data_IF_604783626041
#
_entry.id   IF_604783626041
#
_cell.length_a   1.000
_cell.length_b   1.000
_cell.length_c   1.000
_cell.angle_alpha   90.00
_cell.angle_beta   90.00
_cell.angle_gamma   90.00
#
_symmetry.space_group_name_H-M   'P 1'
#
loop_
_entity.id
_entity.type
_entity.pdbx_description
1 polymer ?
#
# COMPACT_ATOMS: atom_id res chain seq x y z
N UNK A 1 18.09 38.50 -12.74
CA UNK A 1 16.94 38.22 -12.64
C UNK A 1 16.88 37.50 -11.43
N UNK A 2 16.16 37.98 -10.54
CA UNK A 2 15.78 37.46 -9.05
C UNK A 2 14.43 36.59 -9.39
N UNK A 3 14.34 35.46 -9.11
CA UNK A 3 12.99 34.45 -9.66
C UNK A 3 12.47 34.18 -7.83
N UNK A 4 11.18 35.67 -7.70
CA UNK A 4 10.72 35.21 -6.42
C UNK A 4 10.28 33.80 -6.21
N UNK A 5 10.75 33.05 -5.54
CA UNK A 5 9.41 31.65 -4.90
C UNK A 5 8.36 32.57 -4.20
N UNK A 6 7.12 31.87 -4.68
CA UNK A 6 6.19 32.10 -3.79
C UNK A 6 6.35 30.83 -3.13
N UNK A 7 6.59 31.34 -1.60
CA UNK A 7 6.18 30.45 -0.73
C UNK A 7 5.04 30.76 -0.27
N UNK A 8 3.88 29.49 -0.44
CA UNK A 8 2.74 29.00 -0.52
C UNK A 8 2.71 28.66 1.28
N UNK A 9 2.99 29.66 1.87
CA UNK A 9 2.14 29.70 3.37
C UNK A 9 0.74 29.02 3.62
N UNK A 10 0.61 28.00 3.78
CA UNK A 10 -0.87 27.79 4.02
C UNK A 10 -1.18 28.57 5.54
N UNK A 11 -1.97 29.56 4.69
CA UNK A 11 -2.49 29.56 6.51
C UNK A 11 -3.75 29.43 6.09
N UNK A 12 -4.54 28.67 7.54
CA UNK A 12 -5.96 28.03 7.62
C UNK A 12 -6.73 29.57 8.07
N UNK A 13 -6.83 30.39 7.24
CA UNK A 13 -8.07 31.18 7.43
C UNK A 13 -8.85 31.26 6.52
N UNK A 14 -9.89 30.29 6.01
CA UNK A 14 -11.09 30.64 5.97
C UNK A 14 -12.50 29.53 6.12
N UNK A 15 -12.31 29.93 7.80
CA UNK A 15 -14.07 29.61 8.11
C UNK A 15 -14.43 30.66 7.44
N UNK A 16 -15.19 30.32 6.26
CA UNK A 16 -16.29 30.80 6.11
C UNK A 16 -17.71 30.24 6.16
N UNK A 17 -18.38 30.55 7.21
CA UNK A 17 -19.58 29.82 7.15
C UNK A 17 -20.35 29.45 6.06
N UNK A 18 -20.16 28.09 5.24
CA UNK A 18 -21.66 28.04 4.62
C UNK A 18 -22.91 27.77 5.05
N UNK A 19 -22.76 28.73 5.81
CA UNK A 19 -24.74 28.43 6.64
C UNK A 19 -25.71 28.01 4.91
N UNK A 20 -25.80 27.07 5.28
CA UNK A 20 -26.68 26.05 4.22
C UNK A 20 -27.91 26.89 4.76
N UNK A 21 -28.58 27.69 4.38
CA UNK A 21 -30.09 28.03 4.48
C UNK A 21 -30.75 27.10 3.81
N UNK A 22 -31.33 26.11 4.61
CA UNK A 22 -32.73 25.68 4.02
C UNK A 22 -33.27 26.50 3.89
N UNK A 23 -33.73 27.02 3.00
CA UNK A 23 -35.29 27.25 2.02
C UNK A 23 -35.89 26.42 1.91
N UNK A 24 -36.82 26.42 2.32
CA UNK A 24 -38.42 25.62 1.88
C UNK A 24 -38.84 26.49 0.67
N UNK A 25 -38.55 25.47 -0.59
CA UNK A 25 -39.64 25.72 -1.35
C UNK A 25 -39.20 23.99 -2.39
N UNK A 26 -39.60 23.67 -3.56
CA UNK A 26 -39.59 22.34 -3.92
C UNK A 26 -37.94 22.86 -5.25
N UNK A 27 -36.68 23.19 -4.10
CA UNK A 27 -35.52 23.20 -4.85
C UNK A 27 -34.96 21.57 -4.72
N UNK A 28 -34.17 21.59 -5.99
CA UNK A 28 -33.34 20.00 -6.10
C UNK A 28 -32.79 20.26 -5.03
N UNK A 29 -32.15 19.25 -3.74
CA UNK A 29 -30.94 19.53 -2.94
C UNK A 29 -29.79 18.20 -3.93
N UNK A 30 -29.11 19.20 -3.91
CA UNK A 30 -27.68 19.11 -4.57
C UNK A 30 -26.95 17.86 -3.74
N UNK A 31 -26.82 18.13 -2.37
CA UNK A 31 -26.22 17.61 -1.69
C UNK A 31 -26.71 17.85 -0.13
N UNK A 32 -26.76 16.76 0.40
CA UNK A 32 -27.42 16.40 1.96
C UNK A 32 -25.96 15.77 2.67
N UNK A 33 -26.27 15.53 3.93
CA UNK A 33 -25.69 14.39 4.97
C UNK A 33 -24.02 14.78 4.44
N UNK A 34 -23.55 15.77 4.78
CA UNK A 34 -22.43 15.96 3.93
C UNK A 34 -21.35 15.85 5.43
N UNK A 35 -20.37 14.48 5.48
CA UNK A 35 -19.79 14.65 6.55
C UNK A 35 -17.86 14.85 5.94
N UNK A 36 -17.40 15.36 6.72
CA UNK A 36 -15.59 15.57 6.50
C UNK A 36 -15.05 14.56 7.19
N UNK A 37 -13.87 14.26 6.39
CA UNK A 37 -13.04 13.52 7.30
C UNK A 37 -11.46 14.17 7.55
N UNK A 38 -10.43 13.99 7.90
CA UNK A 38 -8.73 14.70 7.70
C UNK A 38 -8.31 13.83 8.51
N UNK A 39 -6.87 13.57 8.12
CA UNK A 39 -5.74 13.26 8.38
C UNK A 39 -4.66 14.37 8.56
N UNK A 40 -3.51 14.40 9.61
CA UNK A 40 -2.08 14.78 9.31
C UNK A 40 -1.38 14.16 10.04
N UNK A 41 -0.34 13.72 9.12
CA UNK A 41 0.45 12.75 9.53
C UNK A 41 2.05 13.50 9.49
N UNK A 42 2.45 14.47 10.21
CA UNK A 42 4.14 13.94 10.00
C UNK A 42 4.82 13.47 10.86
N UNK A 43 6.19 13.31 9.90
CA UNK A 43 6.58 11.49 9.42
C UNK A 43 8.13 12.29 9.47
N UNK A 44 9.58 12.09 10.40
CA UNK A 44 10.73 11.88 9.74
C UNK A 44 11.22 10.45 9.47
N UNK A 45 11.63 10.56 8.40
CA UNK A 45 12.64 9.23 7.85
C UNK A 45 13.69 9.08 7.83
N UNK A 46 14.46 8.36 8.37
CA UNK A 46 16.06 7.99 7.67
C UNK A 46 16.29 7.04 6.71
N UNK A 47 17.68 7.34 5.93
CA UNK A 47 18.02 6.16 5.26
C UNK A 47 19.71 6.20 5.02
N UNK A 48 19.92 4.69 5.24
CA UNK A 48 21.48 5.02 4.88
C UNK A 48 21.52 3.69 4.10
N UNK A 49 22.72 3.79 2.91
CA UNK A 49 22.71 2.79 2.18
C UNK A 49 24.72 2.71 2.48
N UNK A 50 25.09 1.42 3.05
CA UNK A 50 26.35 1.59 3.52
C UNK A 50 27.09 1.27 2.10
N UNK A 51 28.20 2.08 1.63
CA UNK A 51 29.48 1.51 0.60
C UNK A 51 28.79 2.32 -0.60
N UNK A 52 28.07 3.48 -0.59
CA UNK A 52 27.12 3.50 -2.16
C UNK A 52 27.69 5.12 -2.63
N UNK A 53 28.74 5.59 -2.32
CA UNK A 53 29.23 6.70 -2.27
C UNK A 53 27.98 7.67 -2.15
N UNK A 54 26.64 7.85 -1.36
CA UNK A 54 25.77 9.03 -1.25
C UNK A 54 25.91 8.88 0.52
N UNK A 55 25.86 10.56 1.05
CA UNK A 55 24.92 10.39 2.02
C UNK A 55 23.76 10.41 2.28
N UNK A 56 23.50 9.59 3.90
CA UNK A 56 22.49 9.00 4.47
C UNK A 56 21.54 10.58 4.47
N UNK A 57 20.57 9.79 4.00
CA UNK A 57 19.25 10.60 3.72
C UNK A 57 18.35 10.76 4.67
N UNK A 58 17.49 11.61 4.92
CA UNK A 58 16.95 12.78 5.90
C UNK A 58 15.59 13.30 5.44
N UNK A 59 14.42 13.16 6.02
CA UNK A 59 13.54 13.69 5.59
C UNK A 59 12.93 14.19 6.33
N UNK A 60 11.98 15.26 6.54
CA UNK A 60 10.79 15.64 7.42
C UNK A 60 9.74 16.02 6.67
N UNK A 61 8.36 15.04 6.57
CA UNK A 61 7.43 15.48 5.53
C UNK A 61 6.41 15.44 6.60
N UNK A 62 5.18 16.48 5.84
CA UNK A 62 3.80 15.66 6.75
C UNK A 62 2.95 15.77 5.15
N UNK A 63 2.01 14.39 5.59
CA UNK A 63 0.76 14.64 4.71
C UNK A 63 -0.62 15.38 5.74
N UNK A 64 -1.16 16.12 4.55
CA UNK A 64 -2.38 16.77 5.36
C UNK A 64 -3.63 15.55 3.98
N UNK A 65 -4.61 14.85 4.53
CA UNK A 65 -5.13 14.56 3.63
C UNK A 65 -6.90 14.91 4.09
N UNK A 66 -7.47 15.27 3.35
CA UNK A 66 -8.62 16.14 3.94
C UNK A 66 -9.68 15.60 2.62
N UNK A 67 -11.31 14.96 3.08
CA UNK A 67 -12.12 14.29 2.27
C UNK A 67 -13.91 14.98 2.94
N UNK A 68 -14.60 15.01 2.09
CA UNK A 68 -15.66 15.43 1.95
C UNK A 68 -16.25 14.26 1.11
N UNK A 69 -17.43 13.46 2.16
CA UNK A 69 -18.42 12.90 1.38
C UNK A 69 -19.82 13.72 1.47
N UNK A 70 -20.64 13.14 0.77
CA UNK A 70 -22.33 13.63 0.69
C UNK A 70 -23.14 12.73 -0.19
N UNK A 71 -24.31 13.05 0.28
CA UNK A 71 -25.62 12.76 -0.35
C UNK A 71 -25.55 13.36 -1.35
N UNK A 72 -25.75 12.89 -2.50
CA UNK A 72 -26.42 13.63 -4.22
C UNK A 72 -27.37 13.85 -4.63
N UNK A 73 -27.80 15.04 -5.22
CA UNK A 73 -29.21 15.37 -5.94
C UNK A 73 -30.26 14.42 -5.09
N UNK A 74 -30.37 14.44 -3.60
CA UNK A 74 -31.59 14.09 -2.75
C UNK A 74 -31.72 12.40 -3.30
N UNK A 75 -30.87 11.32 -3.95
CA UNK A 75 -31.45 10.11 -4.23
C UNK A 75 -30.71 9.63 -2.78
N UNK A 76 -31.57 8.79 -2.60
CA UNK A 76 -31.30 7.60 -1.11
C UNK A 76 -30.42 6.69 -1.77
N UNK A 77 -29.26 6.44 -1.14
CA UNK A 77 -28.02 5.93 -1.26
C UNK A 77 -26.94 6.28 -2.57
N UNK A 78 -27.08 7.45 -2.97
CA UNK A 78 -26.12 7.87 -4.19
C UNK A 78 -25.55 8.97 -2.94
N UNK A 79 -24.42 9.04 -3.43
CA UNK A 79 -23.00 10.13 -2.58
C UNK A 79 -21.92 10.55 -3.79
N UNK A 80 -21.15 11.19 -3.19
CA UNK A 80 -20.33 11.72 -4.06
C UNK A 80 -19.29 12.48 -2.93
N UNK A 81 -17.70 11.91 -3.35
CA UNK A 81 -16.71 11.92 -2.25
C UNK A 81 -15.60 12.57 -3.01
N UNK A 82 -15.26 13.43 -2.66
CA UNK A 82 -14.32 14.67 -2.64
C UNK A 82 -13.14 14.89 -1.71
N UNK A 83 -11.73 14.42 -2.44
CA UNK A 83 -10.68 14.55 -1.79
C UNK A 83 -8.95 15.30 -1.96
N UNK A 84 -8.57 15.84 -1.39
CA UNK A 84 -7.48 16.46 -1.36
C UNK A 84 -6.10 16.09 -0.18
N UNK A 85 -4.92 15.18 -0.93
CA UNK A 85 -3.67 15.09 0.08
C UNK A 85 -2.79 15.33 -0.59
N UNK A 86 -1.70 16.55 0.27
CA UNK A 86 -0.76 17.19 0.01
C UNK A 86 0.58 16.83 0.89
N UNK A 87 1.60 16.45 0.05
CA UNK A 87 2.69 16.04 1.17
C UNK A 87 3.58 17.14 1.19
N UNK A 88 4.13 17.66 2.36
CA UNK A 88 5.07 18.91 2.24
C UNK A 88 6.07 18.37 2.82
N UNK A 89 7.70 19.45 2.84
CA UNK A 89 8.60 19.15 3.56
C UNK A 89 9.16 20.72 4.44
N UNK A 90 9.19 20.29 5.58
CA UNK A 90 9.42 21.36 6.79
C UNK A 90 11.04 21.98 7.09
N UNK A 91 11.59 22.35 5.97
CA UNK A 91 12.88 22.70 6.29
C UNK A 91 14.29 21.41 6.05
N UNK A 92 13.93 20.39 5.86
CA UNK A 92 15.13 19.26 5.78
C UNK A 92 15.33 18.60 4.48
N UNK A 93 16.16 19.46 3.62
CA UNK A 93 16.18 18.85 2.04
C UNK A 93 17.56 17.92 1.38
N UNK A 94 18.25 17.11 2.82
CA UNK A 94 19.08 16.29 2.61
C UNK A 94 18.63 14.65 2.19
N UNK A 95 17.96 14.46 1.23
CA UNK A 95 17.32 13.04 0.59
C UNK A 95 16.82 13.50 -0.70
N UNK A 96 16.76 12.32 -1.44
CA UNK A 96 16.43 12.46 -2.93
C UNK A 96 14.71 11.72 -3.16
N UNK A 97 14.40 12.76 -3.19
CA UNK A 97 12.95 12.18 -3.14
C UNK A 97 12.87 11.58 -4.93
N UNK A 98 13.54 11.41 -6.13
CA UNK A 98 13.91 11.30 -7.37
C UNK A 98 13.07 12.51 -8.09
N UNK A 99 12.55 13.57 -7.52
CA UNK A 99 12.14 14.83 -8.38
C UNK A 99 12.58 16.12 -7.78
N UNK A 100 13.36 16.24 -6.50
CA UNK A 100 13.91 17.34 -5.94
C UNK A 100 15.63 17.44 -6.50
N UNK A 101 15.97 16.60 -7.33
CA UNK A 101 17.20 16.73 -7.85
C UNK A 101 18.77 16.70 -6.58
N UNK A 102 18.36 16.08 -5.36
CA UNK A 102 19.41 15.92 -4.92
C UNK A 102 20.06 14.22 -4.77
N UNK A 103 20.26 14.16 -5.93
CA UNK A 103 21.28 13.09 -6.18
C UNK A 103 22.31 12.58 -4.87
N UNK A 104 23.14 13.50 -4.40
CA UNK A 104 24.08 12.86 -3.68
C UNK A 104 23.77 12.39 -2.11
N UNK A 105 22.04 12.20 -1.86
CA UNK A 105 21.75 11.50 -1.10
C UNK A 105 21.19 10.51 -1.22
N UNK A 106 20.92 9.67 -0.22
CA UNK A 106 20.26 8.43 -0.54
C UNK A 106 18.33 8.84 -0.83
N UNK A 107 17.50 7.32 -1.49
CA UNK A 107 16.22 7.74 -1.61
C UNK A 107 15.53 7.73 -0.35
N UNK A 108 14.89 8.56 -0.40
CA UNK A 108 13.38 8.91 0.08
C UNK A 108 12.27 8.96 -0.63
N UNK A 109 11.49 7.96 -1.60
CA UNK A 109 10.80 8.32 -2.34
C UNK A 109 9.20 9.19 -1.66
N UNK A 110 9.44 10.22 -1.80
CA UNK A 110 7.78 10.87 -0.90
C UNK A 110 8.51 12.61 -1.46
N UNK A 111 8.02 12.42 -2.29
CA UNK A 111 8.13 14.13 -3.01
C UNK A 111 6.88 15.05 -2.32
N UNK A 112 7.20 16.14 -2.49
CA UNK A 112 6.37 17.26 -2.30
C UNK A 112 4.83 17.36 -3.42
N UNK A 113 3.99 17.16 -2.89
CA UNK A 113 2.96 17.31 -4.01
C UNK A 113 1.61 17.67 -3.26
N UNK A 114 0.72 18.22 -4.21
CA UNK A 114 -1.11 18.31 -3.79
C UNK A 114 -1.67 18.16 -5.20
N UNK A 115 -2.38 17.31 -4.89
CA UNK A 115 -3.34 16.57 -6.03
C UNK A 115 -5.28 16.05 -5.32
N UNK A 116 -6.17 16.17 -6.12
CA UNK A 116 -7.08 15.66 -5.43
C UNK A 116 -7.00 14.09 -5.53
N UNK A 117 -7.24 13.29 -4.31
CA UNK A 117 -6.67 11.93 -3.85
C UNK A 117 -8.14 10.93 -4.46
N UNK A 118 -8.85 11.95 -4.60
CA UNK A 118 -10.67 11.07 -4.49
C UNK A 118 -10.96 11.91 -5.24
N UNK A 119 -11.91 11.62 -5.99
CA UNK A 119 -13.22 12.52 -7.04
C UNK A 119 -14.19 10.83 -7.63
N UNK A 120 -15.04 10.55 -6.38
CA UNK A 120 -16.00 9.63 -7.06
C UNK A 120 -17.69 10.13 -6.67
N UNK A 121 -18.27 9.31 -7.33
CA UNK A 121 -19.55 8.86 -7.54
C UNK A 121 -20.23 7.16 -6.94
N UNK A 122 -20.71 7.60 -6.04
CA UNK A 122 -20.90 6.20 -5.23
C UNK A 122 -22.42 5.83 -5.50
N UNK A 123 -23.08 4.40 -5.26
CA UNK A 123 -24.48 4.11 -5.13
C UNK A 123 -24.52 3.05 -5.22
N UNK A 124 -25.30 2.68 -3.43
CA UNK A 124 -26.03 1.29 -2.91
C UNK A 124 -26.96 0.81 -3.54
N UNK A 125 -27.17 -0.30 -4.23
CA UNK A 125 -28.67 -0.87 -4.16
C UNK A 125 -28.57 -2.11 -3.73
N UNK A 126 -29.72 -2.32 -2.16
CA UNK A 126 -29.90 -3.77 -1.77
C UNK A 126 -27.98 -3.62 -1.31
N UNK A 127 -27.53 -5.28 -1.16
CA UNK A 127 -25.96 -5.35 -1.23
C UNK A 127 -25.25 -5.03 -2.12
N UNK A 128 -25.64 -4.74 -3.45
CA UNK A 128 -24.62 -3.74 -4.33
C UNK A 128 -24.52 -2.83 -4.12
N UNK A 129 -23.06 -2.48 -4.35
CA UNK A 129 -22.31 -1.21 -4.57
C UNK A 129 -21.38 -0.90 -5.94
N UNK A 130 -21.91 0.56 -6.70
CA UNK A 130 -21.91 0.87 -7.97
C UNK A 130 -20.26 1.91 -6.91
N UNK A 131 -19.22 1.82 -8.19
CA UNK A 131 -18.39 2.97 -8.10
C UNK A 131 -18.31 3.35 -9.40
N UNK A 132 -17.98 4.44 -9.32
CA UNK A 132 -17.35 5.61 -10.77
C UNK A 132 -16.43 6.87 -9.87
N UNK A 133 -15.00 6.16 -10.44
CA UNK A 133 -13.90 7.66 -10.15
C UNK A 133 -12.66 7.27 -9.75
N UNK A 134 -12.31 8.37 -8.68
CA UNK A 134 -11.27 8.34 -8.12
C UNK A 134 -10.70 7.94 -6.47
N UNK A 135 -10.94 6.16 -6.48
CA UNK A 135 -10.43 6.39 -5.26
C UNK A 135 -9.40 5.24 -4.59
N UNK A 136 -9.46 5.03 -2.71
CA UNK A 136 -8.31 4.09 -2.45
C UNK A 136 -8.95 2.96 -2.41
N UNK A 137 -8.15 1.85 -3.57
CA UNK A 137 -8.62 0.19 -3.53
C UNK A 137 -7.58 -0.62 -3.01
N UNK A 138 -7.97 -1.24 -1.76
CA UNK A 138 -6.95 -2.56 -1.43
C UNK A 138 -7.76 -3.77 -1.63
N UNK A 139 -7.04 -4.77 -1.98
CA UNK A 139 -7.87 -5.80 -2.23
C UNK A 139 -7.30 -6.89 -1.07
N UNK A 140 -7.98 -8.02 -0.25
CA UNK A 140 -7.89 -8.21 0.58
C UNK A 140 -6.22 -8.15 1.36
N UNK A 141 -5.35 -8.66 1.30
CA UNK A 141 -3.83 -8.48 1.97
C UNK A 141 -2.45 -7.56 1.74
N UNK A 142 -3.62 -7.00 0.23
CA UNK A 142 -3.22 -5.59 -0.43
C UNK A 142 -1.44 -6.54 -1.11
N UNK A 143 -1.61 -8.10 -1.31
CA UNK A 143 -0.07 -8.60 -2.35
C UNK A 143 -0.06 -8.17 -3.75
N UNK A 144 -1.20 -8.11 -4.17
CA UNK A 144 -1.10 -7.37 -5.65
C UNK A 144 -2.25 -6.54 -6.14
N UNK A 145 -3.01 -5.90 -5.01
CA UNK A 145 -3.56 -4.60 -5.51
C UNK A 145 -3.69 -3.91 -4.18
N UNK A 146 -2.70 -2.86 -3.81
CA UNK A 146 -3.18 -2.15 -2.67
C UNK A 146 -2.38 -1.22 -2.91
N UNK A 147 -2.77 0.25 -1.93
CA UNK A 147 -2.74 1.90 -2.26
C UNK A 147 -1.62 1.92 -1.17
N UNK A 148 -0.43 1.23 -0.67
CA UNK A 148 1.10 1.22 -0.34
C UNK A 148 1.03 2.66 0.91
N UNK A 149 -0.65 2.42 1.59
CA UNK A 149 -1.10 3.99 2.38
C UNK A 149 0.03 4.41 3.66
N UNK A 150 0.97 3.41 3.55
CA UNK A 150 2.55 3.94 4.52
C UNK A 150 2.99 4.98 4.38
N UNK A 151 3.11 5.13 2.96
CA UNK A 151 3.94 5.84 2.05
C UNK A 151 3.45 7.25 2.31
N UNK A 152 3.87 8.61 1.88
CA UNK A 152 3.38 10.15 2.38
C UNK A 152 2.36 10.52 0.92
N UNK A 153 2.69 9.80 -0.21
CA UNK A 153 2.00 9.69 -1.23
C UNK A 153 1.30 8.61 -1.29
N UNK A 154 0.20 8.08 -1.31
CA UNK A 154 -0.73 6.86 -1.62
C UNK A 154 -1.08 6.70 -2.78
N UNK A 155 -0.91 5.39 -3.13
CA UNK A 155 -1.38 5.07 -4.52
C UNK A 155 -2.80 4.82 -4.82
N UNK A 156 -3.66 5.95 -5.40
CA UNK A 156 -4.78 6.02 -5.57
C UNK A 156 -5.37 5.45 -7.19
N UNK A 157 -6.75 4.60 -7.75
CA UNK A 157 -6.87 4.16 -8.67
C UNK A 157 -8.48 4.84 -9.43
N UNK A 158 -8.34 4.95 -9.84
CA UNK A 158 -9.00 5.66 -11.64
C UNK A 158 -10.62 4.53 -12.03
N UNK A 159 -11.80 3.87 -11.24
CA UNK A 159 -12.07 2.89 -11.63
C UNK A 159 -13.53 2.63 -11.46
N UNK A 160 -14.03 2.35 -12.62
CA UNK A 160 -15.40 1.76 -12.31
C UNK A 160 -15.49 0.35 -12.04
N UNK A 161 -16.35 -0.26 -10.95
CA UNK A 161 -16.77 -1.04 -9.82
C UNK A 161 -18.11 -1.67 -9.57
N UNK A 162 -18.59 -2.65 -10.18
CA UNK A 162 -19.85 -3.09 -9.13
C UNK A 162 -18.94 -4.08 -7.85
N UNK A 163 -19.60 -4.08 -7.04
CA UNK A 163 -19.40 -5.25 -5.72
C UNK A 163 -20.83 -5.48 -5.50
N UNK A 164 -21.02 -7.08 -5.51
CA UNK A 164 -22.04 -7.37 -4.33
C UNK A 164 -21.91 -8.80 -3.47
N UNK A 165 -22.62 -8.20 -2.56
CA UNK A 165 -22.76 -9.64 -1.63
C UNK A 165 -24.16 -9.63 -1.12
N UNK A 166 -25.02 -10.26 -1.91
CA UNK A 166 -26.46 -10.47 -2.03
C UNK A 166 -26.49 -12.25 -1.87
N UNK A 167 -25.76 -13.10 -2.29
CA UNK A 167 -25.59 -14.34 -1.82
C UNK A 167 -25.00 -14.75 -0.66
N UNK A 168 -25.28 -15.48 0.31
CA UNK A 168 -24.72 -15.40 1.80
C UNK A 168 -23.18 -16.14 1.89
N UNK A 169 -22.16 -15.33 2.69
CA UNK A 169 -21.52 -15.81 2.32
C UNK A 169 -20.11 -15.35 1.24
N UNK A 170 -20.79 -14.92 0.20
CA UNK A 170 -20.39 -14.44 -1.21
C UNK A 170 -19.64 -13.13 -1.37
N UNK A 171 -19.08 -12.46 -1.33
CA UNK A 171 -18.39 -11.04 -2.25
C UNK A 171 -17.73 -11.56 -3.27
N UNK A 172 -18.31 -10.54 -4.39
CA UNK A 172 -18.18 -10.84 -5.61
C UNK A 172 -17.51 -9.09 -5.81
N UNK A 173 -16.42 -8.58 -6.71
CA UNK A 173 -16.57 -7.35 -7.47
C UNK A 173 -15.79 -7.56 -8.46
N UNK A 174 -16.41 -6.70 -9.59
CA UNK A 174 -15.91 -6.64 -11.10
C UNK A 174 -15.19 -4.80 -11.35
N UNK A 175 -13.97 -4.83 -11.41
CA UNK A 175 -13.91 -3.63 -11.83
C UNK A 175 -13.03 -3.58 -13.02
N UNK A 176 -12.96 -2.58 -13.36
CA UNK A 176 -12.26 -1.51 -14.53
C UNK A 176 -11.63 -0.62 -14.23
N UNK A 177 -10.31 -0.94 -14.19
CA UNK A 177 -9.20 0.22 -13.81
C UNK A 177 -8.59 1.10 -14.69
N UNK A 178 -9.08 2.37 -14.91
CA UNK A 178 -8.90 3.14 -16.20
C UNK A 178 -7.58 3.38 -15.76
N UNK A 179 -6.77 3.85 -14.76
CA UNK A 179 -5.55 3.89 -14.67
C UNK A 179 -5.14 4.00 -13.15
N UNK A 180 -3.78 4.35 -12.55
CA UNK A 180 -3.33 4.90 -10.70
C UNK A 180 -2.27 5.66 -10.58
N UNK A 181 -3.07 6.82 -9.97
CA UNK A 181 -1.97 8.01 -9.45
C UNK A 181 -0.44 6.68 -8.99
N UNK A 182 0.62 6.87 -8.88
CA UNK A 182 1.47 6.40 -7.82
C UNK A 182 1.90 7.09 -7.33
N UNK A 183 2.77 6.47 -6.24
CA UNK A 183 3.43 7.19 -5.02
C UNK A 183 4.75 7.79 -4.93
N UNK A 184 5.33 7.86 -6.45
CA UNK A 184 6.22 8.94 -6.79
C UNK A 184 6.16 10.11 -7.25
N UNK A 185 4.54 10.45 -7.08
CA UNK A 185 4.03 11.92 -7.93
C UNK A 185 4.00 11.59 -9.25
N UNK A 186 4.03 10.76 -9.79
CA UNK A 186 3.86 10.86 -11.22
C UNK A 186 2.82 10.87 -11.67
N UNK A 187 1.82 11.49 -12.87
CA UNK A 187 0.89 11.59 -13.97
C UNK A 187 0.37 10.14 -13.58
N UNK A 188 -1.10 10.05 -13.45
CA UNK A 188 -1.95 8.83 -13.47
C UNK A 188 -1.45 8.37 -15.21
N UNK A 189 -0.88 7.25 -14.85
CA UNK A 189 -1.14 6.64 -15.92
C UNK A 189 -2.31 5.64 -16.32
N UNK A 190 -2.47 5.38 -17.54
CA UNK A 190 -3.74 4.50 -17.87
C UNK A 190 -3.23 3.05 -18.38
N UNK A 191 -4.17 2.37 -17.79
CA UNK A 191 -3.44 0.64 -17.57
C UNK A 191 -4.47 -0.04 -18.22
N UNK A 192 -5.56 -0.19 -18.42
CA UNK A 192 -7.01 -0.44 -19.12
C UNK A 192 -7.28 -1.57 -18.35
N UNK A 193 -6.91 -2.25 -17.04
CA UNK A 193 -7.05 -2.86 -16.57
C UNK A 193 -8.46 -3.66 -16.02
N UNK A 194 -8.70 -4.57 -15.83
CA UNK A 194 -9.96 -5.22 -15.32
C UNK A 194 -9.51 -6.26 -14.10
N UNK A 195 -10.58 -6.36 -13.00
CA UNK A 195 -10.03 -7.00 -11.56
C UNK A 195 -11.36 -7.99 -11.67
N UNK A 196 -11.06 -9.37 -11.38
CA UNK A 196 -12.15 -10.09 -10.75
C UNK A 196 -11.53 -10.47 -10.04
N UNK A 197 -12.66 -10.40 -8.55
CA UNK A 197 -12.37 -10.65 -7.24
C UNK A 197 -13.38 -11.53 -6.91
N UNK A 198 -13.60 -12.81 -6.25
CA UNK A 198 -14.57 -13.53 -5.76
C UNK A 198 -13.98 -14.08 -4.33
N UNK A 199 -14.64 -13.82 -2.92
CA UNK A 199 -14.36 -14.08 -1.92
C UNK A 199 -15.31 -14.65 -1.08
N UNK A 200 -15.47 -16.59 -0.71
CA UNK A 200 -16.30 -17.09 -0.37
C UNK A 200 -15.94 -17.14 1.12
N UNK A 201 -17.14 -17.32 2.01
CA UNK A 201 -16.62 -18.17 3.26
C UNK A 201 -17.48 -19.83 2.97
N UNK A 202 -16.96 -20.21 3.60
CA UNK A 202 -17.41 -21.85 3.30
C UNK A 202 -17.80 -21.87 4.55
N UNK A 203 -17.33 -21.96 5.33
CA UNK A 203 -17.03 -22.21 7.18
C UNK A 203 -16.53 -20.84 8.04
N UNK A 204 -17.02 -20.78 9.10
CA UNK A 204 -16.36 -20.14 10.13
C UNK A 204 -14.82 -19.83 10.16
N UNK A 205 -13.96 -20.89 10.24
CA UNK A 205 -12.90 -21.56 9.99
C UNK A 205 -11.81 -21.37 8.64
N UNK A 206 -12.28 -20.92 7.58
CA UNK A 206 -12.64 -21.13 6.12
C UNK A 206 -13.54 -20.21 4.98
N UNK A 207 -12.43 -19.23 5.08
CA UNK A 207 -12.79 -18.22 3.32
C UNK A 207 -12.34 -18.80 2.33
N UNK A 208 -12.59 -18.57 1.04
CA UNK A 208 -11.89 -19.14 -0.26
C UNK A 208 -11.62 -17.68 -1.05
N UNK A 209 -10.28 -17.53 -1.31
CA UNK A 209 -10.48 -16.66 -2.66
C UNK A 209 -10.08 -17.11 -3.58
N UNK A 210 -10.98 -16.36 -4.60
CA UNK A 210 -10.38 -16.48 -6.34
C UNK A 210 -10.46 -15.33 -6.88
N UNK A 211 -9.24 -14.87 -7.66
CA UNK A 211 -9.20 -13.78 -8.44
C UNK A 211 -8.41 -14.15 -9.76
N UNK A 212 -8.68 -13.24 -10.43
CA UNK A 212 -8.07 -12.93 -11.78
C UNK A 212 -8.22 -11.17 -12.03
N UNK A 213 -6.85 -11.11 -11.96
CA UNK A 213 -6.48 -9.76 -12.11
C UNK A 213 -5.61 -9.32 -13.68
N UNK A 214 -6.14 -9.23 -14.52
CA UNK A 214 -5.56 -8.87 -16.11
C UNK A 214 -5.10 -7.37 -16.14
N UNK A 215 -4.01 -7.23 -15.76
CA UNK A 215 -3.14 -5.70 -15.61
C UNK A 215 -2.84 -5.85 -17.12
N UNK A 216 -3.56 -4.66 -17.64
CA UNK A 216 -3.13 -4.38 -19.11
C UNK A 216 -2.18 -4.06 -19.90
N UNK A 217 -1.74 -4.61 -20.49
CA UNK A 217 -0.13 -4.47 -21.56
C UNK A 217 1.03 -4.93 -20.39
N UNK A 218 0.33 -5.57 -19.17
CA UNK A 218 1.28 -6.21 -18.37
C UNK A 218 1.65 -7.72 -18.18
N UNK A 219 0.84 -8.20 -17.36
CA UNK A 219 0.25 -9.79 -17.47
C UNK A 219 -1.02 -9.94 -16.98
N UNK A 220 -1.68 -10.98 -16.79
CA UNK A 220 -2.92 -11.39 -16.13
C UNK A 220 -2.07 -12.06 -14.64
N UNK A 221 -2.91 -12.10 -13.61
CA UNK A 221 -2.28 -12.78 -12.51
C UNK A 221 -3.65 -13.61 -11.96
N UNK A 222 -3.80 -14.82 -12.29
CA UNK A 222 -4.55 -15.90 -11.85
C UNK A 222 -4.30 -16.59 -10.41
N UNK A 223 -5.09 -16.45 -9.59
CA UNK A 223 -4.78 -17.37 -8.18
C UNK A 223 -5.75 -17.72 -7.33
N UNK A 224 -5.34 -18.56 -6.27
CA UNK A 224 -5.97 -18.67 -5.52
C UNK A 224 -6.24 -18.54 -3.87
N UNK A 225 -6.84 -17.62 -2.76
CA UNK A 225 -5.65 -17.82 -1.06
C UNK A 225 -7.36 -18.28 -0.13
N UNK A 226 -6.44 -19.33 0.64
CA UNK A 226 -7.34 -19.92 1.58
C UNK A 226 -6.93 -19.11 2.50
N UNK A 227 -7.67 -18.56 3.62
CA UNK A 227 -7.69 -17.82 5.10
C UNK A 227 -8.84 -18.27 5.80
N UNK A 228 -8.29 -18.08 7.20
CA UNK A 228 -9.20 -18.69 8.57
C UNK A 228 -8.59 -18.40 9.44
N UNK A 229 -9.14 -18.88 10.55
CA UNK A 229 -8.66 -19.07 11.86
C UNK A 229 -9.24 -20.33 12.71
N UNK A 230 -8.11 -21.26 12.81
CA UNK A 230 -8.93 -22.23 13.62
C UNK A 230 -8.08 -22.01 15.35
N UNK A 231 -9.17 -23.08 15.78
CA UNK A 231 -9.02 -22.88 17.28
C UNK A 231 -8.18 -23.94 17.79
N UNK A 232 -6.88 -23.82 18.03
CA UNK A 232 -6.01 -25.24 18.42
C UNK A 232 -5.46 -24.92 20.38
N UNK A 233 -5.95 -24.55 20.91
CA UNK A 233 -6.22 -24.39 22.32
C UNK A 233 -5.90 -22.44 22.37
N UNK A 234 -5.39 -21.93 21.28
CA UNK A 234 -5.52 -20.61 21.24
C UNK A 234 -6.14 -19.86 19.24
N UNK A 235 -6.31 -19.10 19.25
CA UNK A 235 -6.95 -18.64 18.04
C UNK A 235 -5.71 -18.75 16.73
N UNK A 236 -5.29 -20.05 15.86
CA UNK A 236 -3.97 -19.73 14.81
C UNK A 236 -4.90 -19.26 13.56
N UNK A 237 -4.91 -18.09 13.44
CA UNK A 237 -4.79 -17.38 12.11
C UNK A 237 -3.99 -18.00 10.80
N UNK A 238 -4.40 -18.44 9.96
CA UNK A 238 -3.53 -18.61 8.64
C UNK A 238 -4.04 -18.17 7.26
N UNK A 239 -2.95 -18.14 6.04
CA UNK A 239 -3.23 -17.83 4.84
C UNK A 239 -2.36 -18.88 4.19
N UNK A 240 -3.10 -19.36 3.04
CA UNK A 240 -1.96 -19.99 1.63
C UNK A 240 -2.54 -19.88 0.72
N UNK A 241 -1.52 -19.58 -0.23
CA UNK A 241 -1.76 -19.07 -1.21
C UNK A 241 -0.87 -19.28 -2.67
N UNK A 242 -1.46 -19.33 -3.61
CA UNK A 242 -1.04 -19.66 -5.12
C UNK A 242 -1.63 -18.65 -6.34
N UNK A 243 -0.40 -18.70 -6.85
CA UNK A 243 -1.22 -17.31 -8.43
C UNK A 243 0.20 -17.94 -8.86
N UNK A 244 -0.84 -17.75 -10.15
CA UNK A 244 0.52 -17.52 -12.02
C UNK A 244 0.52 -16.34 -12.54
N UNK A 245 1.34 -15.91 -13.11
CA UNK A 245 1.11 -14.57 -13.60
C UNK A 245 1.43 -15.28 -15.47
N UNK A 246 1.01 -14.72 -16.29
CA UNK A 246 0.65 -15.39 -17.65
C UNK A 246 0.59 -13.89 -18.60
N UNK A 247 0.38 -14.42 -19.94
CA UNK A 247 0.62 -12.76 -20.96
C UNK A 247 -0.41 -12.09 -20.62
N UNK A 248 -0.65 -10.85 -20.88
CA UNK A 248 -1.82 -10.21 -20.80
C UNK A 248 -2.62 -10.44 -22.06
N UNK A 249 -3.88 -11.00 -21.26
CA UNK A 249 -5.11 -10.40 -22.43
C UNK A 249 -5.58 -9.19 -22.40
N UNK A 250 -4.72 -8.41 -22.10
CA UNK A 250 -5.43 -6.77 -22.21
C UNK A 250 -4.79 -6.39 -23.12
N UNK A 251 -4.48 -5.64 -23.86
CA UNK A 251 -3.29 -4.82 -24.79
C UNK A 251 -3.92 -3.52 -25.01
N UNK A 252 -3.49 -2.49 -24.55
CA UNK A 252 -3.62 -1.12 -25.19
C UNK A 252 -2.57 -0.21 -25.43
N UNK A 253 -1.55 -1.16 -25.13
CA UNK A 253 -0.47 -0.37 -25.80
C UNK A 253 0.46 -1.33 -26.94
N UNK A 254 0.92 -0.65 -27.77
CA UNK A 254 2.27 -1.97 -28.41
C UNK A 254 3.34 -2.08 -27.93
N UNK A 255 3.05 -3.28 -27.24
CA UNK A 255 3.88 -3.24 -25.92
C UNK A 255 4.03 -4.81 -25.93
N UNK A 256 4.98 -5.89 -26.41
CA UNK A 256 5.25 -6.92 -26.29
C UNK A 256 6.28 -7.62 -25.16
N UNK A 257 4.96 -8.11 -23.83
CA UNK A 257 5.23 -8.39 -22.62
C UNK A 257 5.24 -9.72 -22.41
N UNK A 258 5.72 -10.53 -21.97
CA UNK A 258 5.93 -11.89 -21.51
C UNK A 258 5.44 -12.16 -20.14
N UNK A 259 5.05 -12.69 -19.86
CA UNK A 259 5.10 -13.66 -18.43
C UNK A 259 4.69 -14.95 -18.47
N UNK A 260 5.33 -15.55 -17.47
CA UNK A 260 5.34 -16.88 -17.03
C UNK A 260 5.92 -17.20 -15.81
N UNK A 261 5.51 -17.30 -14.55
CA UNK A 261 5.72 -16.70 -13.09
C UNK A 261 4.67 -17.47 -12.29
N UNK A 262 5.44 -17.80 -11.33
CA UNK A 262 4.46 -18.60 -9.80
C UNK A 262 4.71 -18.14 -8.65
N UNK A 263 3.70 -17.69 -8.21
CA UNK A 263 3.75 -17.34 -6.79
C UNK A 263 2.67 -18.21 -5.34
N UNK A 264 3.62 -18.44 -4.44
CA UNK A 264 3.08 -18.96 -3.16
C UNK A 264 3.48 -18.00 -2.41
N UNK A 265 2.56 -18.26 -1.46
CA UNK A 265 2.25 -17.83 0.25
C UNK A 265 2.10 -18.79 1.39
N UNK A 266 2.68 -18.90 2.36
CA UNK A 266 2.17 -19.75 3.79
C UNK A 266 2.25 -19.28 4.98
N UNK A 267 1.61 -18.01 5.35
CA UNK A 267 1.74 -17.45 6.56
C UNK A 267 0.86 -17.89 8.05
N UNK A 268 1.21 -18.30 8.88
CA UNK A 268 0.51 -18.50 10.33
C UNK A 268 0.81 -17.67 11.35
N UNK A 269 0.00 -17.28 12.21
CA UNK A 269 0.03 -16.16 13.08
C UNK A 269 -0.98 -17.12 14.29
N UNK A 270 -0.75 -16.20 15.33
CA UNK A 270 -1.42 -16.38 16.89
C UNK A 270 -1.39 -15.43 17.86
N UNK A 271 -2.58 -14.99 18.71
CA UNK A 271 -1.83 -13.78 19.64
C UNK A 271 -2.15 -14.66 20.83
N UNK A 272 -1.68 -14.84 21.89
CA UNK A 272 -1.88 -15.24 22.90
C UNK A 272 -1.69 -14.42 24.47
N UNK A 273 -2.55 -13.93 24.85
CA UNK A 273 -2.46 -13.22 26.30
C UNK A 273 -1.07 -12.19 25.84
N UNK A 274 -1.73 -11.42 24.73
CA UNK A 274 -1.12 -10.06 24.47
C UNK A 274 0.17 -10.50 23.18
N UNK A 275 0.78 -11.56 23.38
CA UNK A 275 2.08 -12.07 22.75
C UNK A 275 1.64 -12.45 21.34
N UNK A 276 2.60 -11.76 20.00
CA UNK A 276 2.31 -12.39 19.04
C UNK A 276 3.79 -12.99 18.20
N UNK A 277 2.84 -14.12 17.80
CA UNK A 277 3.99 -15.02 17.13
C UNK A 277 3.29 -15.02 15.82
N UNK A 278 4.43 -15.27 15.26
CA UNK A 278 3.98 -16.03 13.50
C UNK A 278 5.20 -16.38 12.65
N UNK A 279 4.73 -16.81 11.48
CA UNK A 279 5.82 -17.15 10.77
C UNK A 279 5.30 -16.81 9.35
N UNK A 280 5.95 -16.97 8.30
CA UNK A 280 5.75 -17.37 7.08
C UNK A 280 6.85 -17.23 5.73
N UNK A 281 6.29 -17.85 5.02
CA UNK A 281 6.75 -18.52 3.59
C UNK A 281 6.10 -18.05 2.13
N UNK A 282 7.20 -17.07 1.93
CA UNK A 282 6.52 -16.49 0.49
C UNK A 282 7.63 -16.19 -0.63
N UNK A 283 7.10 -16.97 -1.72
CA UNK A 283 7.50 -17.55 -3.23
C UNK A 283 7.25 -16.40 -4.03
N UNK A 284 8.18 -15.66 -5.17
CA UNK A 284 8.19 -14.99 -5.97
C UNK A 284 8.77 -15.44 -6.99
N UNK A 285 8.62 -16.33 -8.31
CA UNK A 285 9.48 -17.25 -8.33
C UNK A 285 10.63 -16.77 -9.84
N UNK A 286 11.62 -16.65 -10.58
CA UNK A 286 12.97 -16.45 -10.73
C UNK A 286 12.88 -16.61 -12.35
N UNK A 287 13.03 -15.63 -13.12
CA UNK A 287 13.57 -16.40 -14.48
C UNK A 287 14.39 -17.01 -14.39
N UNK A 288 13.87 -17.94 -15.68
CA UNK A 288 15.43 -19.05 -15.85
C UNK A 288 14.58 -19.87 -17.41
N UNK A 289 15.25 -19.70 -18.32
CA UNK A 289 15.05 -20.25 -19.61
C UNK A 289 13.91 -19.41 -20.43
N UNK A 290 12.72 -19.64 -20.63
CA UNK A 290 11.44 -19.43 -20.88
C UNK A 290 10.77 -18.73 -19.72
N UNK A 291 10.79 -18.69 -18.85
CA UNK A 291 9.89 -18.46 -17.63
C UNK A 291 10.51 -16.79 -17.28
N UNK A 292 9.92 -16.17 -16.45
CA UNK A 292 10.03 -14.68 -15.95
C UNK A 292 10.03 -14.34 -14.74
N UNK A 293 10.26 -13.58 -14.49
CA UNK A 293 10.04 -12.97 -12.87
C UNK A 293 8.78 -12.72 -12.17
N UNK A 294 8.32 -13.35 -11.05
CA UNK A 294 7.18 -12.93 -10.63
C UNK A 294 7.35 -11.17 -10.06
N UNK A 295 5.92 -10.47 -10.70
CA UNK A 295 6.46 -9.26 -9.92
C UNK A 295 4.56 -8.37 -9.81
N UNK A 296 4.54 -8.37 -8.24
CA UNK A 296 3.21 -8.13 -7.90
C UNK A 296 3.50 -6.24 -8.26
N UNK A 297 3.12 -5.84 -9.09
CA UNK A 297 3.32 -4.63 -9.81
C UNK A 297 2.55 -3.64 -8.93
N UNK A 298 1.13 -4.20 -8.22
CA UNK A 298 0.54 -2.74 -7.72
C UNK A 298 0.21 -3.59 -6.33
N UNK A 299 1.16 -4.40 -5.72
CA UNK A 299 1.35 -4.98 -4.51
C UNK A 299 2.04 -3.61 -3.57
N UNK A 300 1.57 -4.01 -2.29
CA UNK A 300 2.40 -3.14 -1.08
C UNK A 300 3.38 -4.09 -0.69
N UNK A 301 4.89 -3.79 -1.00
CA UNK A 301 5.48 -4.79 -0.86
C UNK A 301 6.63 -4.56 0.45
N UNK A 302 6.33 -2.83 0.87
CA UNK A 302 6.99 -2.94 2.09
C UNK A 302 6.12 -3.60 3.28
N UNK A 303 4.91 -3.98 3.38
CA UNK A 303 4.30 -5.18 4.34
C UNK A 303 5.00 -6.07 4.33
N UNK A 304 5.06 -6.83 3.19
CA UNK A 304 5.98 -8.12 3.03
C UNK A 304 7.10 -8.40 2.76
N UNK A 305 8.18 -7.70 2.32
CA UNK A 305 9.08 -8.13 2.06
C UNK A 305 10.17 -7.00 2.83
N UNK A 306 10.08 -6.79 3.77
CA UNK A 306 10.94 -5.75 4.62
C UNK A 306 10.74 -4.42 4.33
N UNK A 307 11.15 -3.78 5.29
CA UNK A 307 10.95 -2.22 5.75
C UNK A 307 11.78 -1.19 5.00
N UNK A 308 13.13 -2.10 4.74
CA UNK A 308 14.33 -1.27 3.98
C UNK A 308 13.79 -1.40 2.67
N UNK A 309 12.71 -1.73 2.00
CA UNK A 309 12.59 -1.83 0.65
C UNK A 309 13.34 -1.99 -0.58
N UNK A 310 13.86 -3.40 -0.02
CA UNK A 310 15.05 -4.03 -0.56
C UNK A 310 14.51 -4.57 -2.11
N UNK A 311 13.54 -5.01 -1.41
CA UNK A 311 12.59 -6.17 -3.02
C UNK A 311 11.47 -4.98 -3.25
N UNK A 312 11.45 -3.92 -3.46
CA UNK A 312 10.23 -2.95 -3.86
C UNK A 312 9.81 -3.13 -5.26
N UNK A 313 8.97 -3.62 -6.16
CA UNK A 313 8.58 -3.64 -7.54
C UNK A 313 9.80 -3.21 -8.50
N UNK A 314 10.44 -2.13 -8.44
CA UNK A 314 11.74 -1.37 -9.17
C UNK A 314 12.72 -2.13 -8.99
N UNK A 315 12.77 -3.18 -8.21
CA UNK A 315 14.25 -3.61 -7.53
C UNK A 315 13.54 -5.27 -7.42
N UNK A 316 13.24 -5.75 -7.81
CA UNK A 316 12.76 -7.02 -7.64
C UNK A 316 14.12 -8.27 -8.42
N UNK A 317 14.71 -8.82 -7.87
CA UNK A 317 15.21 -9.72 -8.06
C UNK A 317 14.61 -10.37 -9.89
N UNK A 318 16.14 -10.27 -10.68
CA UNK A 318 15.74 -11.28 -11.40
C UNK A 318 15.50 -12.65 -11.43
N UNK A 319 16.24 -13.13 -10.51
CA UNK A 319 16.02 -14.56 -9.66
C UNK A 319 15.38 -14.83 -8.48
N UNK A 320 14.15 -14.33 -8.87
CA UNK A 320 12.95 -14.20 -7.98
C UNK A 320 13.42 -13.84 -6.63
N UNK A 321 12.15 -14.16 -5.11
CA UNK A 321 12.57 -14.03 -4.14
C UNK A 321 12.17 -15.05 -3.36
N UNK A 322 12.69 -15.72 -2.46
CA UNK A 322 12.05 -16.82 -1.27
C UNK A 322 12.05 -15.78 0.48
N UNK A 323 11.35 -15.42 0.96
CA UNK A 323 11.61 -14.62 1.90
C UNK A 323 11.00 -15.84 2.69
N UNK A 324 11.74 -16.04 3.94
CA UNK A 324 11.24 -16.94 5.10
C UNK A 324 10.99 -16.14 6.50
N UNK A 325 9.92 -16.00 7.24
CA UNK A 325 10.07 -14.74 8.44
C UNK A 325 9.80 -15.46 9.34
N UNK A 326 10.08 -14.46 10.57
CA UNK A 326 9.50 -15.11 11.99
C UNK A 326 9.09 -13.63 12.58
N UNK A 327 7.89 -13.47 13.32
CA UNK A 327 6.95 -12.30 13.93
C UNK A 327 6.92 -12.65 15.89
N UNK A 328 7.75 -12.29 16.50
CA UNK A 328 7.78 -11.84 17.94
C UNK A 328 7.44 -10.62 18.25
N UNK A 329 5.89 -10.23 19.13
CA UNK A 329 5.65 -9.24 19.65
C UNK A 329 4.61 -9.64 20.62
N UNK A 330 4.72 -7.94 21.31
CA UNK A 330 3.74 -7.96 22.23
C UNK A 330 3.05 -6.81 21.91
N UNK A 331 1.00 -7.30 22.47
CA UNK A 331 0.27 -5.62 22.33
C UNK A 331 -0.81 -6.48 23.15
N UNK A 332 -1.19 -4.71 23.97
CA UNK A 332 -1.85 -4.90 24.83
C UNK A 332 -2.72 -3.55 24.88
N UNK A 333 -3.39 -2.97 25.43
CA UNK A 333 -4.25 -1.77 25.89
C UNK A 333 -3.41 -0.68 26.89
N UNK A 334 -3.13 0.11 26.26
CA UNK A 334 -2.40 1.16 27.26
C UNK A 334 -0.81 0.94 26.81
N UNK A 335 -0.21 -0.30 26.57
CA UNK A 335 0.89 -0.49 26.32
C UNK A 335 1.31 -0.04 24.72
N UNK A 336 -0.08 -0.07 23.88
CA UNK A 336 0.18 -0.25 22.25
C UNK A 336 0.84 -1.85 21.74
N UNK A 337 1.59 -1.50 20.56
CA UNK A 337 2.09 -2.77 20.10
C UNK A 337 3.47 -2.63 19.85
N UNK A 338 4.41 -3.75 20.33
CA UNK A 338 5.58 -3.77 19.68
C UNK A 338 5.88 -4.68 19.27
N UNK A 339 6.56 -4.69 17.77
CA UNK A 339 6.12 -5.69 16.94
C UNK A 339 7.92 -5.78 16.71
N UNK A 340 8.82 -7.33 17.00
CA UNK A 340 9.98 -7.67 15.99
C UNK A 340 9.77 -8.35 14.50
N UNK A 341 10.10 -8.46 13.26
CA UNK A 341 10.11 -9.64 12.50
C UNK A 341 11.52 -9.91 11.98
N UNK A 342 11.70 -10.86 11.61
CA UNK A 342 13.45 -11.23 11.26
C UNK A 342 13.65 -11.70 9.62
N UNK A 343 13.33 -11.38 8.88
CA UNK A 343 13.13 -12.49 7.84
C UNK A 343 14.98 -12.66 7.16
N UNK A 344 14.67 -13.41 6.52
CA UNK A 344 15.82 -14.53 5.64
C UNK A 344 15.76 -14.70 4.00
N UNK A 345 16.34 -13.71 2.98
CA UNK A 345 15.95 -13.67 1.54
C UNK A 345 17.08 -14.36 1.32
N UNK A 346 16.32 -15.31 -0.12
CA UNK A 346 16.79 -16.00 -0.95
C UNK A 346 16.78 -16.02 -2.03
N UNK A 347 17.20 -15.96 -3.54
CA UNK A 347 16.93 -15.85 -4.69
C UNK A 347 16.21 -17.32 -4.79
N UNK A 348 14.76 -17.32 -6.00
CA UNK A 348 14.35 -18.92 -6.55
C UNK A 348 15.12 -19.46 -7.11
N UNK A 349 15.67 -18.60 -8.07
CA UNK A 349 17.11 -18.57 -9.50
C UNK A 349 17.95 -18.02 -8.71
N UNK A 350 19.54 -19.04 -8.91
CA UNK A 350 20.47 -18.09 -8.49
C UNK A 350 21.34 -17.43 -9.95
N UNK A 351 21.37 -16.10 -8.62
CA UNK A 351 21.97 -14.85 -9.27
C UNK A 351 24.03 -14.73 -9.84
N UNK A 352 24.02 -13.82 -10.44
CA UNK A 352 25.39 -14.03 -10.41
C UNK A 352 26.48 -13.00 -9.01
N UNK A 353 27.18 -13.49 -8.29
CA UNK A 353 28.16 -12.77 -7.52
C UNK A 353 29.06 -12.80 -7.84
N UNK A 354 30.29 -12.29 -6.88
CA UNK A 354 31.64 -11.37 -7.72
C UNK A 354 32.55 -13.42 -7.45
N UNK A 355 31.92 -14.17 -7.08
CA UNK A 355 32.75 -15.63 -7.41
C UNK A 355 31.85 -16.79 -7.80
N UNK A 356 30.61 -16.36 -8.86
CA UNK A 356 30.11 -17.46 -9.55
C UNK A 356 28.80 -17.03 -9.19
N UNK A 357 27.61 -18.17 -8.73
CA UNK A 357 26.09 -17.79 -8.67
C UNK A 357 25.84 -18.12 -7.17
N UNK A 358 25.06 -17.65 -6.63
CA UNK A 358 24.41 -17.23 -5.26
C UNK A 358 22.99 -17.39 -5.05
N UNK A 359 22.30 -17.73 -4.51
CA UNK A 359 20.72 -17.26 -3.92
C UNK A 359 20.89 -16.49 -2.83
N UNK A 360 21.86 -16.22 -2.42
CA UNK A 360 22.11 -15.11 -0.88
C UNK A 360 21.98 -13.61 -1.50
N UNK A 361 20.47 -13.26 -1.17
CA UNK A 361 20.08 -12.41 -1.24
C UNK A 361 20.07 -11.37 0.49
N UNK A 362 20.56 -11.81 1.10
CA UNK A 362 20.65 -11.00 2.84
C UNK A 362 19.45 -11.63 3.90
N UNK A 363 19.75 -10.96 4.78
CA UNK A 363 18.27 -11.10 5.63
C UNK A 363 18.15 -9.25 6.41
N UNK A 364 17.09 -9.59 6.96
CA UNK A 364 16.60 -7.93 7.75
C UNK A 364 16.20 -8.33 9.15
N UNK A 365 16.26 -7.36 10.15
CA UNK A 365 15.62 -6.86 11.33
C UNK A 365 14.88 -5.84 11.53
N UNK A 366 13.69 -5.70 11.58
CA UNK A 366 12.46 -4.73 11.41
C UNK A 366 11.89 -5.03 13.06
N UNK A 367 11.63 -3.62 13.30
CA UNK A 367 11.16 -3.40 14.60
C UNK A 367 10.23 -1.89 14.46
N UNK A 368 9.01 -2.09 15.20
CA UNK A 368 7.91 -1.87 15.23
C UNK A 368 7.18 -1.02 16.61
N UNK A 369 6.91 0.10 16.96
CA UNK A 369 6.67 0.39 18.05
C UNK A 369 5.45 1.44 17.95
N UNK A 370 4.03 1.08 18.06
CA UNK A 370 3.00 2.17 17.78
C UNK A 370 2.18 2.08 18.74
N UNK A 371 1.72 3.23 19.31
CA UNK A 371 0.68 3.69 20.67
C UNK A 371 0.02 4.54 20.59
N UNK A 372 -1.45 4.33 20.96
CA UNK A 372 -1.85 6.13 21.17
C UNK A 372 -1.02 7.10 21.68
N UNK A 373 -1.28 8.25 21.58
CA UNK A 373 -0.57 9.12 22.53
C UNK A 373 -1.73 9.49 23.42
N UNK A 374 -1.13 9.23 24.45
CA UNK A 374 -2.08 9.73 25.89
C UNK A 374 -2.38 11.47 26.53
N UNK A 375 -4.19 11.16 26.92
CA UNK A 375 -4.48 12.53 26.51
C UNK A 375 -4.76 13.61 25.09
N UNK A 376 -4.74 12.50 24.10
CA UNK A 376 -5.06 13.03 22.50
C UNK A 376 -5.63 12.21 22.10
N UNK A 377 -6.92 12.46 21.88
CA UNK A 377 -7.76 11.48 21.32
C UNK A 377 -7.66 11.93 19.71
N UNK A 378 -7.54 10.04 18.99
CA UNK A 378 -7.50 10.30 17.82
C UNK A 378 -5.54 10.21 17.20
N UNK A 379 -4.89 10.47 18.25
CA UNK A 379 -3.41 10.46 17.83
C UNK A 379 -2.64 9.48 18.13
N UNK A 380 -1.98 8.81 17.30
CA UNK A 380 -0.99 7.94 17.05
C UNK A 380 0.60 8.30 16.86
N UNK A 381 1.26 7.82 17.61
CA UNK A 381 2.65 7.38 18.01
C UNK A 381 3.23 6.71 17.29
N UNK A 382 4.32 6.56 16.65
CA UNK A 382 5.03 5.52 15.70
C UNK A 382 6.61 5.71 15.63
N UNK A 383 7.39 4.73 15.79
CA UNK A 383 8.67 4.56 15.71
C UNK A 383 9.16 3.10 15.23
N UNK A 384 9.80 3.10 13.76
CA UNK A 384 9.68 2.31 13.30
C UNK A 384 11.67 2.11 12.71
N UNK A 385 12.15 0.60 12.76
CA UNK A 385 13.53 0.59 12.14
C UNK A 385 13.34 -0.78 11.42
N UNK A 386 14.33 -0.75 10.70
CA UNK A 386 14.57 -1.57 9.66
C UNK A 386 16.14 -1.35 9.48
N UNK A 387 17.10 -2.64 9.81
CA UNK A 387 18.22 -3.06 9.71
C UNK A 387 18.68 -4.27 8.55
N UNK A 388 18.60 -3.95 7.23
CA UNK A 388 19.00 -5.03 6.25
C UNK A 388 20.70 -5.41 6.08
N UNK A 389 20.69 -6.32 6.33
CA UNK A 389 22.23 -7.33 6.06
C UNK A 389 22.02 -7.30 4.89
N UNK A 390 23.73 -6.87 3.61
CA UNK A 390 23.35 -7.67 2.33
C UNK A 390 23.45 -9.01 2.43
N UNK A 391 23.50 -9.58 1.62
CA UNK A 391 23.73 -10.99 0.68
C UNK A 391 24.95 -10.60 -0.17
N UNK A 392 24.84 -11.52 -1.34
CA UNK A 392 26.32 -12.03 -1.80
C UNK A 392 25.97 -11.54 -3.08
N UNK A 393 24.23 -11.82 -3.77
CA UNK A 393 23.62 -11.54 -4.53
C UNK A 393 24.09 -10.02 -5.72
N UNK A 394 24.53 -10.24 -6.79
CA UNK A 394 24.89 -8.63 -7.47
C UNK A 394 23.10 -8.04 -7.28
N UNK A 395 24.05 -6.70 -6.61
CA UNK A 395 22.66 -5.56 -6.33
C UNK A 395 22.06 -5.49 -5.07
N UNK A 396 22.56 -7.02 -4.01
CA UNK A 396 22.03 -6.92 -3.16
C UNK A 396 23.02 -6.90 -1.78
N UNK A 397 24.52 -6.24 -2.57
CA UNK A 397 25.77 -6.46 -1.66
C UNK A 397 26.42 -5.29 -0.58
N UNK A 398 24.89 -4.53 -0.22
CA UNK A 398 24.99 -3.46 1.02
C UNK A 398 24.12 -3.37 1.60
N UNK A 399 24.57 -2.87 3.13
CA UNK A 399 24.04 -3.21 4.00
C UNK A 399 22.81 -1.80 4.17
N UNK A 400 21.90 -1.78 4.67
CA UNK A 400 20.54 -0.65 4.55
C UNK A 400 20.37 -0.39 5.81
N UNK A 401 20.31 0.74 6.31
CA UNK A 401 19.19 1.39 7.48
C UNK A 401 18.26 2.07 7.35
N UNK A 402 17.46 2.01 7.90
CA UNK A 402 16.05 2.76 7.74
C UNK A 402 15.46 2.82 8.89
N UNK A 403 15.24 4.44 9.85
CA UNK A 403 13.92 4.63 10.67
C UNK A 403 13.19 5.92 10.18
N UNK A 404 11.73 5.58 11.04
CA UNK A 404 10.68 6.62 11.14
C UNK A 404 10.29 6.69 12.52
N UNK A 405 9.94 7.82 12.20
CA UNK A 405 9.06 8.90 13.76
C UNK A 405 8.12 9.22 12.83
N UNK A 406 6.81 9.07 13.64
CA UNK A 406 5.09 9.38 13.02
C UNK A 406 4.44 9.64 14.19
N UNK A 407 3.73 10.81 13.91
CA UNK A 407 2.39 10.74 14.29
C UNK A 407 1.36 11.12 12.98
N UNK A 408 0.25 10.17 13.92
CA UNK A 408 -0.96 9.91 12.77
C UNK A 408 -2.31 10.60 13.69
N UNK A 409 -2.75 11.46 12.90
CA UNK A 409 -3.85 11.98 13.73
C UNK A 409 -5.26 12.35 12.27
N UNK A 410 -6.19 11.84 13.71
CA UNK A 410 -7.19 11.54 12.41
C UNK A 410 -8.29 12.39 13.25
N UNK A 411 -9.45 12.69 12.38
CA UNK A 411 -10.32 13.75 12.76
C UNK A 411 -11.88 13.47 11.68
N UNK A 412 -13.30 13.37 12.23
CA UNK A 412 -14.18 13.96 11.44
C UNK A 412 -15.30 14.62 11.80
N UNK A 413 -16.05 15.11 11.33
CA UNK A 413 -16.86 15.78 11.45
C UNK A 413 -18.14 14.55 12.51
N UNK A 414 -18.82 14.84 13.61
CA UNK A 414 -19.71 13.72 14.37
C UNK A 414 -20.92 13.67 13.31
#
# INVERSE_FOLDING_TARGET
>A
MRKLVLSLVAAPLLVGAFSVNAYASDEVTIFDNVKFKGEIRPRYEYADVKDNGKDAANAFTARTHLLVNAGLLGIENLSATVGVESVNNFGYTKYNSTKNGHTDYDVIVDPQTAYISEASIDYKMGNTAFHAGRSHVNLDNQRFIGTVGWRQNERSYDTIYVANSDVEGLDLLAAYVYGFQGVKATPTKDTKSVLLHAKYKVMPELSVTAYDYMLGSMHDTIGIALTGKVDLGSKVSYRAEYAVQKDPTLKYRDVDNSADADYMNLDLGTKISGVILGVNYEVLSGAKGDKTTFIPALGTNHKFNGWADKFYVGSAPKGGLRDANIRLGYAAKGFGKLLGVYHNYTADEKMASATGTTDDLGSEIDLLYVNAIPGVKNLKGLIKYAAYAKGEATGYTKDVNKAWVMLDYKFASN
#
